data_IF_235376337076
#
_entry.id   IF_235376337076
#
_cell.length_a   1.000
_cell.length_b   1.000
_cell.length_c   1.000
_cell.angle_alpha   90.00
_cell.angle_beta   90.00
_cell.angle_gamma   90.00
#
_symmetry.space_group_name_H-M   'P 1'
#
loop_
_entity.id
_entity.type
_entity.pdbx_description
1 polymer ?
#
# COMPACT_ATOMS: atom_id res chain seq x y z
N UNK A 1 4.41 -16.79 22.43
CA UNK A 1 3.71 -17.14 20.99
C UNK A 1 5.13 -17.80 20.20
N UNK A 2 4.81 -17.73 19.46
CA UNK A 2 5.64 -18.24 17.97
C UNK A 2 5.63 -17.17 17.29
N UNK A 3 6.80 -16.76 16.75
CA UNK A 3 7.37 -15.74 15.93
C UNK A 3 8.37 -15.80 14.73
N UNK A 4 7.51 -16.38 14.05
CA UNK A 4 8.35 -16.35 12.57
C UNK A 4 9.12 -15.25 11.55
N UNK A 5 10.58 -14.83 11.25
CA UNK A 5 10.63 -14.12 10.94
C UNK A 5 11.61 -14.55 9.68
N UNK A 6 11.15 -13.48 8.50
CA UNK A 6 11.00 -13.30 7.23
C UNK A 6 12.30 -12.58 6.76
N UNK A 7 12.48 -12.16 5.25
CA UNK A 7 13.30 -11.48 4.88
C UNK A 7 12.34 -11.43 3.44
N UNK A 8 11.53 -9.69 3.37
CA UNK A 8 11.07 -9.79 2.01
C UNK A 8 11.21 -8.26 1.20
N UNK A 9 11.66 -8.37 0.19
CA UNK A 9 11.99 -7.36 -0.66
C UNK A 9 10.97 -6.65 -1.66
N UNK A 10 9.76 -7.10 -1.22
CA UNK A 10 8.52 -6.41 -1.70
C UNK A 10 8.19 -5.03 -1.13
N UNK A 11 7.47 -3.84 -1.93
CA UNK A 11 7.64 -2.94 -1.07
C UNK A 11 6.10 -2.96 -0.08
N UNK A 12 6.29 -1.88 1.04
CA UNK A 12 5.36 -1.72 2.17
C UNK A 12 4.03 -1.53 1.50
N UNK A 13 3.91 -0.98 0.23
CA UNK A 13 2.35 -0.52 -0.71
C UNK A 13 1.86 -2.01 -1.32
N UNK A 14 2.39 -3.05 -1.10
CA UNK A 14 2.42 -4.02 -2.08
C UNK A 14 0.94 -4.76 -1.07
N UNK A 15 -0.20 -5.12 -1.84
CA UNK A 15 -1.00 -5.56 -1.23
C UNK A 15 -0.76 -7.43 -0.38
N UNK A 16 -0.20 -8.07 -1.43
CA UNK A 16 0.25 -9.05 -1.22
C UNK A 16 1.60 -9.11 -1.01
N UNK A 17 2.59 -9.31 0.03
CA UNK A 17 3.65 -9.63 -0.11
C UNK A 17 4.27 -11.19 -0.43
N UNK A 18 5.15 -11.42 -1.13
CA UNK A 18 5.81 -12.92 -1.49
C UNK A 18 6.72 -13.19 -0.18
N UNK A 19 6.07 -13.98 0.76
CA UNK A 19 7.22 -14.20 1.96
C UNK A 19 7.99 -15.57 1.47
N UNK A 20 9.16 -15.08 1.81
CA UNK A 20 10.07 -15.94 0.78
C UNK A 20 10.41 -17.34 2.65
N UNK A 21 11.23 -18.18 2.56
CA UNK A 21 11.88 -19.02 3.47
C UNK A 21 11.82 -17.94 4.78
N UNK A 22 11.50 -19.52 5.66
CA UNK A 22 11.71 -18.70 7.11
C UNK A 22 13.00 -18.54 7.51
N UNK A 23 13.48 -17.36 8.04
CA UNK A 23 14.80 -17.29 8.35
C UNK A 23 15.07 -18.04 9.92
N UNK A 24 14.30 -17.73 10.66
CA UNK A 24 13.93 -18.19 12.07
C UNK A 24 12.61 -18.15 12.70
N UNK A 25 12.51 -19.59 13.72
CA UNK A 25 11.45 -19.59 14.15
C UNK A 25 11.75 -19.32 15.72
N UNK A 26 11.29 -18.59 16.37
CA UNK A 26 11.75 -17.91 17.31
C UNK A 26 10.10 -17.81 19.14
N UNK A 27 10.32 -18.29 20.08
CA UNK A 27 9.94 -17.69 20.96
C UNK A 27 10.00 -17.08 21.91
N UNK A 28 8.57 -15.91 22.09
CA UNK A 28 8.74 -14.92 22.84
C UNK A 28 7.91 -14.30 23.52
N UNK A 29 7.82 -13.34 24.34
CA UNK A 29 6.27 -12.92 24.95
C UNK A 29 6.55 -11.67 24.43
N UNK A 30 4.95 -10.92 24.76
CA UNK A 30 5.19 -9.55 25.01
C UNK A 30 5.72 -8.67 25.86
N UNK A 31 6.33 -7.60 25.64
CA UNK A 31 7.04 -7.04 26.32
C UNK A 31 5.97 -5.83 27.38
N UNK A 32 4.85 -5.42 26.90
CA UNK A 32 3.77 -4.28 27.42
C UNK A 32 2.39 -4.80 26.92
N UNK A 33 1.63 -3.88 27.40
CA UNK A 33 0.03 -3.54 26.99
C UNK A 33 -0.04 -2.99 25.54
N UNK A 34 0.74 -3.30 24.71
CA UNK A 34 0.40 -2.90 23.09
C UNK A 34 -0.88 -2.94 22.52
N UNK A 35 -0.93 -1.93 21.60
CA UNK A 35 -1.85 -2.22 20.78
C UNK A 35 -1.57 -3.53 19.78
N UNK A 36 -2.42 -4.68 19.38
CA UNK A 36 -2.39 -4.99 18.14
C UNK A 36 -1.74 -4.82 16.85
N UNK A 37 -1.74 -3.25 16.42
CA UNK A 37 -1.06 -2.53 15.63
C UNK A 37 0.26 -2.43 15.24
N UNK A 38 0.88 -2.14 16.73
CA UNK A 38 2.47 -1.74 17.17
C UNK A 38 2.48 -3.05 18.60
N UNK A 39 3.25 -3.66 17.89
CA UNK A 39 4.01 -4.63 19.20
C UNK A 39 5.43 -4.59 19.41
N UNK A 40 5.58 -4.49 20.98
CA UNK A 40 6.93 -5.07 21.28
C UNK A 40 6.88 -6.61 21.95
N UNK A 41 7.93 -7.16 20.94
CA UNK A 41 8.37 -8.58 21.77
C UNK A 41 9.28 -8.69 22.16
N UNK A 42 9.45 -9.51 23.25
CA UNK A 42 10.78 -9.79 24.19
C UNK A 42 11.30 -11.25 23.52
N UNK A 43 12.52 -11.29 23.02
CA UNK A 43 13.06 -12.87 22.50
C UNK A 43 14.29 -13.13 23.56
N UNK A 44 15.09 -13.92 22.94
CA UNK A 44 16.06 -13.98 23.95
C UNK A 44 17.65 -13.36 22.87
N UNK A 45 18.38 -12.44 23.17
CA UNK A 45 19.38 -11.92 23.04
C UNK A 45 20.46 -12.89 21.94
N UNK A 46 20.10 -14.14 21.90
CA UNK A 46 20.75 -15.82 20.94
C UNK A 46 20.51 -15.21 19.82
N UNK A 47 18.75 -14.63 19.46
CA UNK A 47 18.40 -14.30 18.38
C UNK A 47 18.99 -12.84 17.51
N UNK A 48 19.83 -12.48 18.00
CA UNK A 48 20.17 -11.02 17.35
C UNK A 48 20.35 -11.05 15.89
N UNK A 49 21.46 -12.62 15.59
CA UNK A 49 21.97 -12.20 14.05
C UNK A 49 20.07 -12.40 12.95
N UNK A 50 19.12 -13.68 13.44
CA UNK A 50 17.98 -13.66 12.94
C UNK A 50 17.37 -12.67 12.82
N UNK A 51 17.36 -11.90 13.64
CA UNK A 51 16.48 -10.42 13.81
C UNK A 51 17.36 -9.60 13.28
N UNK A 52 18.42 -9.18 13.08
CA UNK A 52 18.98 -8.51 12.32
C UNK A 52 18.92 -8.65 10.60
N UNK A 53 18.61 -9.77 10.46
CA UNK A 53 18.60 -10.08 8.98
C UNK A 53 17.27 -10.14 8.80
N UNK A 54 16.02 -10.38 9.31
CA UNK A 54 14.50 -10.46 9.02
C UNK A 54 14.10 -8.71 9.22
N UNK A 55 13.36 -8.58 7.94
CA UNK A 55 12.69 -7.19 8.18
C UNK A 55 11.29 -7.70 8.24
N UNK A 56 10.70 -8.83 7.94
CA UNK A 56 9.44 -8.90 8.43
C UNK A 56 8.98 -10.46 9.58
N UNK A 57 7.76 -10.09 9.60
CA UNK A 57 7.19 -11.15 10.77
C UNK A 57 6.01 -11.61 10.86
N UNK A 58 5.90 -13.19 11.49
CA UNK A 58 4.84 -13.56 11.43
C UNK A 58 4.03 -13.95 13.07
N UNK A 59 3.38 -13.69 13.24
CA UNK A 59 2.85 -13.73 14.76
C UNK A 59 1.80 -15.22 14.93
N UNK A 60 2.53 -16.60 15.14
CA UNK A 60 1.38 -17.24 15.05
C UNK A 60 -0.20 -17.59 16.02
N UNK A 61 0.03 -17.19 17.02
CA UNK A 61 -1.26 -16.46 17.76
C UNK A 61 -2.31 -14.98 17.30
N UNK A 62 -1.29 -14.11 16.98
CA UNK A 62 -2.20 -13.21 16.45
C UNK A 62 -2.83 -13.87 14.99
N UNK A 63 -2.08 -14.72 14.11
CA UNK A 63 -2.42 -15.08 12.74
C UNK A 63 -1.81 -14.00 11.78
N UNK A 64 -1.15 -12.54 12.79
CA UNK A 64 -0.93 -11.32 11.74
C UNK A 64 0.48 -11.48 10.91
N UNK A 65 0.40 -10.84 10.12
CA UNK A 65 1.91 -10.35 9.37
C UNK A 65 2.55 -9.09 9.97
N UNK A 66 3.32 -8.82 10.30
CA UNK A 66 3.85 -7.24 10.93
C UNK A 66 5.60 -6.87 10.20
N UNK A 67 5.63 -5.48 10.09
CA UNK A 67 7.00 -5.22 9.51
C UNK A 67 8.16 -5.00 10.76
N UNK A 68 9.29 -5.14 11.05
CA UNK A 68 10.38 -5.19 11.71
C UNK A 68 10.33 -3.50 11.15
N UNK A 69 9.71 -2.95 12.46
CA UNK A 69 11.06 -1.40 12.47
C UNK A 69 12.20 -1.42 13.09
N UNK A 70 12.90 -1.41 14.59
CA UNK A 70 13.44 -1.50 14.82
C UNK A 70 13.97 -2.81 15.81
N UNK A 71 14.69 -2.94 16.77
CA UNK A 71 15.18 -4.17 17.61
C UNK A 71 16.01 -3.23 18.88
N UNK A 72 16.43 -3.48 20.41
CA UNK A 72 16.77 -2.65 21.40
C UNK A 72 17.63 -4.23 21.85
N UNK A 73 18.44 -4.29 22.89
CA UNK A 73 19.28 -5.25 22.95
C UNK A 73 19.09 -4.78 24.68
N UNK A 74 18.83 -5.23 25.63
CA UNK A 74 18.30 -5.49 26.75
C UNK A 74 18.90 -6.71 27.61
N UNK A 75 19.92 -6.14 28.54
CA UNK A 75 20.05 -7.52 29.73
C UNK A 75 19.97 -8.66 28.96
N UNK A 76 20.75 -9.18 27.99
CA UNK A 76 20.86 -10.52 26.86
C UNK A 76 19.09 -11.02 26.44
N UNK A 77 18.33 -10.14 26.13
CA UNK A 77 17.43 -10.27 25.95
C UNK A 77 16.97 -8.98 24.96
N UNK A 78 15.83 -9.30 23.74
CA UNK A 78 15.61 -8.56 22.24
C UNK A 78 14.27 -7.85 22.62
N UNK A 79 14.10 -6.61 22.27
CA UNK A 79 13.07 -5.98 22.04
C UNK A 79 12.82 -5.60 21.01
N UNK A 80 11.95 -6.44 20.13
CA UNK A 80 11.82 -6.04 18.46
C UNK A 80 10.21 -5.55 18.59
N UNK A 81 10.25 -4.33 17.96
CA UNK A 81 9.47 -3.24 17.58
C UNK A 81 8.92 -3.78 16.46
N UNK A 82 7.57 -4.57 16.28
CA UNK A 82 6.56 -4.67 14.96
C UNK A 82 5.11 -3.59 15.05
N UNK A 83 5.09 -3.77 13.90
CA UNK A 83 4.19 -2.95 12.90
C UNK A 83 3.25 -3.39 12.07
N UNK A 84 1.85 -3.89 12.47
CA UNK A 84 1.11 -4.77 11.37
C UNK A 84 1.31 -4.17 10.42
N UNK A 85 1.19 -4.86 9.02
CA UNK A 85 0.59 -4.89 7.79
C UNK A 85 0.02 -6.06 7.76
N UNK A 86 -1.20 -4.46 7.72
CA UNK A 86 -2.96 -4.07 7.42
C UNK A 86 -2.71 -4.74 6.26
N UNK A 87 -2.26 -3.55 4.97
CA UNK A 87 -2.75 -4.56 3.54
C UNK A 87 -2.84 -6.36 3.42
N UNK A 88 -1.27 -6.72 4.05
CA UNK A 88 -1.19 -8.52 3.72
C UNK A 88 -2.32 -9.19 4.83
N UNK A 89 -2.78 -8.00 5.87
CA UNK A 89 -3.90 -9.47 6.50
C UNK A 89 -4.82 -9.41 6.05
N UNK A 90 -5.28 -7.89 5.67
CA UNK A 90 -6.24 -7.63 5.24
C UNK A 90 -6.72 -8.05 3.76
N UNK A 91 -5.79 -8.51 2.87
CA UNK A 91 -5.36 -8.49 1.73
C UNK A 91 -7.17 -8.92 0.50
N UNK A 92 -7.61 -10.45 1.35
CA UNK A 92 -8.41 -11.15 0.78
C UNK A 92 -9.46 -9.87 0.91
N UNK A 93 -10.31 -9.41 2.10
CA UNK A 93 -11.43 -8.40 2.47
C UNK A 93 -11.28 -7.31 1.69
N UNK A 94 -9.65 -6.98 1.36
CA UNK A 94 -9.51 -5.28 0.51
C UNK A 94 -9.97 -5.73 -0.98
N UNK A 95 -9.72 -7.08 -1.61
CA UNK A 95 -10.02 -7.31 -3.09
C UNK A 95 -11.25 -7.91 -2.99
N UNK A 96 -12.02 -8.26 -2.01
CA UNK A 96 -13.63 -8.81 -1.92
C UNK A 96 -14.88 -7.52 -1.32
N UNK A 97 -14.00 -6.81 -1.48
CA UNK A 97 -14.69 -5.36 -1.29
C UNK A 97 -15.62 -4.58 -2.57
N UNK A 98 -16.33 -4.56 -2.84
CA UNK A 98 -16.83 -3.62 -3.44
C UNK A 98 -16.98 -2.26 -3.31
N UNK A 99 -15.82 -1.55 -4.38
CA UNK A 99 -15.50 -0.32 -4.14
C UNK A 99 -16.77 0.78 -5.03
N UNK A 100 -17.54 1.95 -5.04
CA UNK A 100 -18.01 2.48 -5.77
C UNK A 100 -16.59 3.66 -6.58
N UNK A 101 -16.60 4.06 -7.74
CA UNK A 101 -14.45 4.82 -8.21
C UNK A 101 -15.97 5.80 -9.46
N UNK A 102 -16.11 7.14 -8.69
CA UNK A 102 -16.66 8.30 -8.97
C UNK A 102 -15.64 9.25 -9.76
N UNK A 103 -15.36 9.44 -10.87
CA UNK A 103 -14.56 10.12 -11.71
C UNK A 103 -15.64 11.47 -11.73
N UNK A 104 -15.37 12.52 -12.22
CA UNK A 104 -15.55 14.00 -12.47
C UNK A 104 -15.55 13.95 -13.99
N UNK A 105 -16.00 14.73 -14.93
CA UNK A 105 -15.86 14.47 -16.01
C UNK A 105 -15.22 16.21 -16.23
N UNK A 106 -15.30 17.02 -15.35
CA UNK A 106 -14.87 18.21 -14.97
C UNK A 106 -13.54 18.25 -14.65
N UNK A 107 -12.61 18.74 -14.99
CA UNK A 107 -11.17 19.26 -14.59
C UNK A 107 -11.31 20.04 -12.78
N UNK A 108 -12.33 20.13 -12.72
CA UNK A 108 -12.52 21.20 -11.38
C UNK A 108 -13.45 20.50 -10.33
N UNK A 109 -13.22 19.02 -9.55
CA UNK A 109 -13.72 18.99 -8.46
C UNK A 109 -12.65 18.78 -7.55
N UNK A 110 -12.47 19.90 -6.25
CA UNK A 110 -11.99 19.88 -5.37
C UNK A 110 -12.00 18.95 -4.38
N UNK A 111 -12.89 17.65 -4.66
CA UNK A 111 -12.95 17.07 -3.55
C UNK A 111 -12.37 15.61 -3.96
N UNK A 112 -12.23 15.28 -5.78
CA UNK A 112 -12.02 14.39 -6.82
C UNK A 112 -10.77 14.11 -7.27
N UNK A 113 -9.95 14.96 -6.95
CA UNK A 113 -8.72 15.57 -7.55
C UNK A 113 -7.71 13.71 -7.37
N UNK A 114 -7.58 13.34 -8.61
CA UNK A 114 -7.11 12.57 -8.68
C UNK A 114 -5.61 12.35 -9.69
N UNK A 115 -4.51 12.84 -9.27
CA UNK A 115 -3.21 13.19 -9.79
C UNK A 115 -3.02 12.19 -10.55
N UNK A 116 -3.42 10.94 -10.38
CA UNK A 116 -2.91 9.80 -11.28
C UNK A 116 -3.80 9.63 -12.35
N UNK A 117 -4.71 10.11 -12.66
CA UNK A 117 -5.97 10.25 -13.73
C UNK A 117 -5.63 11.09 -14.55
N UNK A 118 -4.66 11.17 -15.66
CA UNK A 118 -4.96 12.19 -16.70
C UNK A 118 -5.96 11.51 -17.85
N UNK A 119 -7.12 12.63 -17.32
CA UNK A 119 -8.47 12.35 -18.38
C UNK A 119 -7.34 12.61 -19.91
N UNK A 120 -7.48 11.72 -21.00
CA UNK A 120 -7.25 12.48 -22.23
C UNK A 120 -8.41 12.99 -22.92
N UNK A 121 -8.54 14.18 -23.06
CA UNK A 121 -9.43 14.68 -23.29
C UNK A 121 -9.26 14.82 -24.80
N UNK A 122 -10.49 13.90 -25.48
CA UNK A 122 -10.27 13.97 -27.46
C UNK A 122 -10.62 14.72 -27.63
N UNK A 123 -9.76 16.14 -28.49
CA UNK A 123 -10.20 16.84 -29.03
C UNK A 123 -10.71 16.09 -30.30
N UNK A 124 -12.08 15.89 -30.97
CA UNK A 124 -12.56 15.78 -32.17
C UNK A 124 -12.39 16.45 -32.94
N UNK A 125 -11.50 17.08 -33.98
CA UNK A 125 -11.98 18.65 -34.83
C UNK A 125 -12.17 17.75 -35.97
N UNK A 126 -13.43 17.92 -36.49
CA UNK A 126 -13.87 18.09 -37.27
C UNK A 126 -14.07 18.92 -38.39
N UNK A 127 -12.95 18.68 -39.77
CA UNK A 127 -12.72 19.91 -40.84
C UNK A 127 -13.99 19.93 -41.89
N UNK A 128 -14.92 20.21 -42.13
CA UNK A 128 -15.53 20.44 -43.16
C UNK A 128 -15.18 20.96 -44.29
N UNK A 129 -15.20 20.94 -45.14
CA UNK A 129 -14.84 21.52 -46.84
C UNK A 129 -16.11 21.64 -47.46
N UNK A 130 -16.90 23.12 -46.97
CA UNK A 130 -17.43 23.25 -48.20
C UNK A 130 -17.34 23.64 -49.74
N UNK A 131 -18.05 23.07 -50.76
CA UNK A 131 -18.08 23.01 -52.22
C UNK A 131 -17.71 24.24 -52.26
N UNK A 132 -18.84 25.40 -52.49
CA UNK A 132 -18.24 26.60 -52.36
C UNK A 132 -17.95 27.68 -51.57
N UNK A 133 -17.00 28.58 -52.06
CA UNK A 133 -16.45 29.66 -51.43
C UNK A 133 -17.48 30.49 -50.49
N UNK A 134 -17.15 30.60 -49.78
CA UNK A 134 -17.81 31.82 -48.74
C UNK A 134 -17.36 33.23 -49.36
N UNK A 135 -18.48 33.79 -49.71
CA UNK A 135 -18.09 35.18 -50.09
C UNK A 135 -18.37 36.21 -48.50
N UNK A 136 -17.48 36.76 -48.44
CA UNK A 136 -17.46 38.06 -47.35
C UNK A 136 -18.56 38.00 -46.46
N UNK A 137 -19.22 37.00 -45.72
CA UNK A 137 -20.01 36.90 -44.79
C UNK A 137 -19.30 36.50 -43.59
N UNK A 138 -19.49 37.05 -42.45
CA UNK A 138 -19.21 36.88 -41.36
C UNK A 138 -19.51 35.84 -40.98
N UNK A 139 -18.41 34.25 -40.60
CA UNK A 139 -18.96 33.29 -39.81
C UNK A 139 -18.83 33.25 -38.68
N UNK A 140 -19.63 32.82 -37.68
CA UNK A 140 -19.76 32.85 -36.49
C UNK A 140 -19.28 31.20 -36.10
N UNK A 141 -18.51 30.59 -35.82
CA UNK A 141 -18.29 29.62 -35.12
C UNK A 141 -18.49 29.35 -33.95
N UNK A 142 -19.71 28.41 -33.41
CA UNK A 142 -20.33 28.28 -32.23
C UNK A 142 -19.16 26.50 -31.78
N UNK A 143 -18.80 26.74 -30.86
CA UNK A 143 -18.53 25.23 -30.40
C UNK A 143 -18.85 25.33 -28.99
N UNK A 144 -19.74 24.52 -28.95
CA UNK A 144 -20.92 23.36 -27.80
C UNK A 144 -19.82 22.42 -26.96
N UNK A 145 -19.23 22.54 -25.73
CA UNK A 145 -18.56 21.44 -25.19
C UNK A 145 -18.80 20.24 -23.97
#
# INVERSE_FOLDING_TARGET
MVITLYSTTDDYRKLQKTVGTALATLTGDLHEKVSDVQLVVRVPGSAATSVGAANYAYIDTLGKYYFREEFEIENNTLLIHLKEDVRMNFATQILTTTATVNRSASNWQGFLYDQGYQILAYKTAAIRNFPTAIDDDTMILTTVG
#
